data_IF_238462173966
#
_entry.id   IF_238462173966
#
_cell.length_a   1.000
_cell.length_b   1.000
_cell.length_c   1.000
_cell.angle_alpha   90.00
_cell.angle_beta   90.00
_cell.angle_gamma   90.00
#
_symmetry.space_group_name_H-M   'P 1'
#
loop_
_entity.id
_entity.type
_entity.pdbx_description
1 polymer ?
#
# COMPACT_ATOMS: atom_id res chain seq x y z
N UNK A 1 60.91 26.45 -11.45
CA UNK A 1 60.35 25.50 -13.04
C UNK A 1 59.53 24.44 -12.17
N UNK A 2 58.35 24.19 -13.35
CA UNK A 2 57.02 23.60 -12.93
C UNK A 2 57.17 22.08 -12.38
N UNK A 3 55.78 21.92 -11.94
CA UNK A 3 55.32 20.82 -11.66
C UNK A 3 53.52 21.19 -11.10
N UNK A 4 52.94 21.28 -12.73
CA UNK A 4 51.69 20.98 -12.59
C UNK A 4 51.01 19.82 -12.12
N UNK A 5 49.99 19.11 -11.04
CA UNK A 5 49.09 18.36 -11.12
C UNK A 5 48.02 18.39 -11.46
N UNK A 6 47.77 18.07 -12.21
CA UNK A 6 46.30 17.97 -12.99
C UNK A 6 45.96 16.93 -12.60
N UNK A 7 45.05 15.95 -11.59
CA UNK A 7 44.54 14.80 -11.74
C UNK A 7 43.27 14.99 -11.67
N UNK A 8 42.13 14.51 -11.91
CA UNK A 8 40.90 14.48 -12.05
C UNK A 8 40.59 13.32 -11.40
N UNK A 9 39.44 13.17 -10.46
CA UNK A 9 38.95 11.92 -10.06
C UNK A 9 37.36 12.19 -9.91
N UNK A 10 36.67 11.19 -10.64
CA UNK A 10 35.43 11.02 -10.91
C UNK A 10 34.67 10.46 -9.65
N UNK A 11 33.56 10.46 -9.62
CA UNK A 11 32.22 10.64 -8.91
C UNK A 11 32.15 9.09 -7.94
N UNK A 12 31.92 9.48 -7.08
CA UNK A 12 31.03 8.01 -6.18
C UNK A 12 30.05 8.70 -5.37
N UNK A 13 28.64 8.71 -5.74
CA UNK A 13 28.14 9.19 -5.04
C UNK A 13 27.20 8.11 -4.23
N UNK A 14 27.99 7.41 -2.92
CA UNK A 14 27.01 6.39 -2.22
C UNK A 14 26.29 6.52 -1.76
N UNK A 15 25.17 6.31 -2.13
CA UNK A 15 23.55 5.87 -1.68
C UNK A 15 23.98 5.05 -1.04
N UNK A 16 24.06 4.76 0.27
CA UNK A 16 24.09 3.34 0.75
C UNK A 16 22.49 3.69 1.85
N UNK A 17 21.53 3.48 1.58
CA UNK A 17 19.84 3.30 2.37
C UNK A 17 20.54 1.87 2.84
N UNK A 18 20.89 1.93 4.27
CA UNK A 18 21.22 0.71 5.27
C UNK A 18 20.64 1.61 6.52
N UNK A 19 19.48 1.68 7.15
CA UNK A 19 18.77 1.12 8.00
C UNK A 19 17.35 0.12 7.82
N UNK A 20 17.91 -0.66 8.05
CA UNK A 20 17.02 -2.11 8.83
C UNK A 20 16.83 -2.24 9.72
N UNK A 21 15.64 -1.82 10.72
CA UNK A 21 15.10 -2.52 11.47
C UNK A 21 14.54 -1.85 12.12
N UNK A 22 13.08 -2.08 11.27
CA UNK A 22 11.88 -1.28 11.46
C UNK A 22 11.26 -2.53 10.97
N UNK A 23 9.78 -2.78 11.77
CA UNK A 23 8.93 -3.78 11.10
C UNK A 23 8.47 -3.14 10.10
N UNK A 24 8.22 -3.67 9.27
CA UNK A 24 8.07 -2.88 7.74
C UNK A 24 6.45 -2.64 8.54
N UNK A 25 6.21 -1.36 8.19
CA UNK A 25 5.46 -0.61 8.83
C UNK A 25 3.73 -1.51 8.83
N UNK A 26 3.69 -1.81 9.90
CA UNK A 26 2.09 -3.10 9.98
C UNK A 26 0.64 -2.06 9.59
N UNK A 27 0.94 -0.77 9.79
CA UNK A 27 -0.11 0.13 9.69
C UNK A 27 0.02 1.18 8.30
N UNK A 28 -0.56 1.98 8.08
CA UNK A 28 -0.81 3.08 6.57
C UNK A 28 0.17 3.63 6.86
N UNK A 29 0.19 4.09 5.63
CA UNK A 29 2.03 5.03 4.76
C UNK A 29 1.33 6.24 4.81
N UNK A 30 2.43 7.57 4.96
CA UNK A 30 2.48 8.56 4.42
C UNK A 30 1.99 8.63 2.84
N UNK A 31 2.53 8.15 1.99
CA UNK A 31 2.09 7.42 0.85
C UNK A 31 0.73 7.07 -0.02
N UNK A 32 -0.35 7.10 -0.79
CA UNK A 32 -1.49 6.40 -0.80
C UNK A 32 -1.52 5.09 -1.40
N UNK A 33 -0.03 5.23 -2.32
CA UNK A 33 0.06 4.01 -3.22
C UNK A 33 0.87 2.86 -2.44
N UNK A 34 1.72 3.56 -1.45
CA UNK A 34 1.94 2.26 -0.23
C UNK A 34 1.30 1.99 0.85
N UNK A 35 0.16 2.81 1.00
CA UNK A 35 -1.02 2.00 1.86
C UNK A 35 -1.95 1.23 1.26
N UNK A 36 -2.10 1.49 -0.19
CA UNK A 36 -2.88 0.23 -0.78
C UNK A 36 -1.98 -0.77 -1.00
N UNK A 37 -1.16 -0.45 -1.82
CA UNK A 37 0.04 -1.65 -1.73
C UNK A 37 0.18 -2.82 -0.55
N UNK A 38 0.34 -2.39 0.80
CA UNK A 38 0.38 -2.82 1.76
C UNK A 38 -1.16 -4.04 1.89
N UNK A 39 -2.38 -3.23 1.60
CA UNK A 39 -3.47 -3.63 2.13
C UNK A 39 -3.76 -5.13 1.20
N UNK A 40 -3.61 -4.58 -0.14
CA UNK A 40 -3.62 -6.09 -0.99
C UNK A 40 -2.59 -6.80 -0.96
N UNK A 41 -1.80 -6.60 -0.26
CA UNK A 41 -0.30 -7.68 -0.35
C UNK A 41 -0.85 -8.82 1.53
N UNK A 42 -1.32 -7.80 2.27
CA UNK A 42 -1.95 -8.34 3.56
C UNK A 42 -3.06 -9.47 2.88
N UNK A 43 -4.05 -8.98 2.30
CA UNK A 43 -5.02 -9.78 1.72
C UNK A 43 -4.78 -10.85 0.93
N UNK A 44 -3.59 -11.18 -0.02
CA UNK A 44 -2.82 -11.70 -0.70
C UNK A 44 -2.11 -13.33 -0.10
N UNK A 45 -1.94 -12.98 1.33
CA UNK A 45 -1.16 -13.09 2.58
C UNK A 45 -2.10 -13.89 3.44
N UNK A 46 -3.60 -13.55 3.45
CA UNK A 46 -4.08 -14.11 4.44
C UNK A 46 -4.48 -12.94 5.98
N UNK A 47 -3.55 -12.44 5.86
CA UNK A 47 -3.09 -11.47 7.05
C UNK A 47 -4.30 -10.41 7.26
N UNK A 48 -5.90 -10.63 6.83
CA UNK A 48 -7.24 -9.99 7.37
C UNK A 48 -7.69 -9.00 7.86
N UNK A 49 -6.87 -9.14 9.46
CA UNK A 49 -6.40 -8.31 10.52
C UNK A 49 -6.01 -6.77 9.95
N UNK A 50 -4.43 -7.29 9.19
CA UNK A 50 -3.36 -6.17 9.24
C UNK A 50 -4.04 -5.40 8.06
N UNK A 51 -4.27 -6.72 6.78
CA UNK A 51 -5.36 -5.75 5.78
C UNK A 51 -6.49 -4.80 6.12
N UNK A 52 -7.25 -5.04 7.31
CA UNK A 52 -8.33 -4.23 7.71
C UNK A 52 -7.92 -2.79 8.67
N UNK A 53 -6.41 -3.13 9.26
CA UNK A 53 -6.05 -1.85 10.15
C UNK A 53 -5.58 -0.57 8.84
N UNK A 54 -5.75 -0.93 7.60
CA UNK A 54 -5.11 -0.19 6.88
C UNK A 54 -6.14 0.02 5.75
N UNK A 55 -7.63 0.49 6.67
CA UNK A 55 -8.77 0.90 5.94
C UNK A 55 -9.65 1.72 6.54
N UNK A 56 -10.39 2.76 5.97
CA UNK A 56 -11.32 3.09 6.92
C UNK A 56 -12.34 3.22 6.68
N UNK A 57 -13.40 3.25 7.30
CA UNK A 57 -14.61 3.50 7.21
C UNK A 57 -15.62 4.51 8.21
N UNK A 58 -16.53 5.09 7.48
CA UNK A 58 -17.37 6.16 7.84
C UNK A 58 -16.29 7.66 8.49
N UNK A 59 -15.41 7.47 7.89
CA UNK A 59 -14.47 8.63 8.09
C UNK A 59 -13.44 7.93 9.34
N UNK A 60 -13.55 7.25 10.09
CA UNK A 60 -12.52 6.88 10.66
C UNK A 60 -11.61 5.44 10.47
N UNK A 61 -10.46 5.62 11.05
CA UNK A 61 -9.32 4.36 10.98
C UNK A 61 -10.49 3.02 11.86
N UNK A 62 -10.22 2.02 10.83
CA UNK A 62 -10.81 0.93 11.40
C UNK A 62 -9.63 -0.30 12.13
N UNK A 63 -9.58 0.29 13.08
CA UNK A 63 -8.16 -0.08 14.28
C UNK A 63 -8.72 -1.08 15.14
N UNK A 64 -9.90 -1.49 15.50
CA UNK A 64 -10.41 -2.55 16.93
C UNK A 64 -11.82 -2.40 17.01
N UNK A 65 -12.40 -3.50 17.61
CA UNK A 65 -13.68 -3.61 18.21
C UNK A 65 -14.47 -4.19 16.93
N UNK A 66 -15.59 -4.23 16.69
CA UNK A 66 -16.83 -4.66 15.87
C UNK A 66 -16.48 -4.21 14.54
N UNK A 67 -15.88 -2.77 14.40
CA UNK A 67 -15.83 -2.38 12.91
C UNK A 67 -14.46 -3.39 12.21
N UNK A 68 -13.33 -3.82 13.36
CA UNK A 68 -12.41 -4.39 12.74
C UNK A 68 -12.86 -6.10 12.53
N UNK A 69 -13.46 -6.35 13.52
CA UNK A 69 -14.61 -7.69 13.23
C UNK A 69 -15.15 -7.87 11.68
N UNK A 70 -16.13 -7.27 11.78
CA UNK A 70 -17.05 -7.30 10.34
C UNK A 70 -15.97 -6.59 9.23
N UNK A 71 -15.02 -6.32 9.43
CA UNK A 71 -14.06 -5.88 8.12
C UNK A 71 -13.19 -7.33 7.70
N UNK A 72 -12.61 -8.02 9.18
CA UNK A 72 -12.47 -9.12 9.07
C UNK A 72 -13.13 -10.02 7.85
N UNK A 73 -14.14 -10.54 8.86
CA UNK A 73 -15.05 -11.49 8.37
C UNK A 73 -15.19 -11.11 6.68
N UNK A 74 -15.61 -9.51 6.37
CA UNK A 74 -16.12 -9.45 4.80
C UNK A 74 -14.79 -9.80 4.21
N UNK A 75 -14.08 -9.58 4.74
CA UNK A 75 -12.57 -9.79 3.74
C UNK A 75 -12.46 -10.89 3.77
N UNK A 76 -12.52 -11.59 4.10
CA UNK A 76 -12.56 -13.26 4.51
C UNK A 76 -13.11 -13.83 3.18
N UNK A 77 -14.78 -13.40 3.54
CA UNK A 77 -15.59 -14.14 2.42
C UNK A 77 -15.28 -13.42 1.05
N UNK A 78 -14.99 -12.40 0.50
CA UNK A 78 -14.48 -11.81 -0.74
C UNK A 78 -12.98 -12.57 -0.75
N UNK A 79 -12.16 -12.38 -0.30
CA UNK A 79 -11.07 -13.10 0.00
C UNK A 79 -11.03 -15.05 -0.81
N UNK A 80 -11.61 -15.98 0.02
CA UNK A 80 -12.53 -16.75 -0.17
C UNK A 80 -13.62 -16.94 -1.76
N UNK A 81 -13.91 -16.22 -2.11
CA UNK A 81 -14.70 -15.64 -3.37
C UNK A 81 -13.65 -15.32 -4.66
N UNK A 82 -12.20 -15.13 -3.95
CA UNK A 82 -11.22 -15.16 -5.41
C UNK A 82 -10.65 -16.68 -5.90
N UNK A 83 -10.23 -16.60 -7.15
CA UNK A 83 -9.79 -17.85 -7.79
C UNK A 83 -8.31 -17.69 -7.33
N UNK A 84 -7.98 -18.84 -7.04
CA UNK A 84 -6.17 -19.08 -6.03
C UNK A 84 -5.52 -18.21 -7.48
N UNK A 85 -5.35 -18.15 -8.54
CA UNK A 85 -4.42 -17.36 -8.95
C UNK A 85 -4.70 -15.70 -8.49
N UNK A 86 -6.00 -15.56 -8.60
CA UNK A 86 -5.98 -14.02 -7.90
C UNK A 86 -5.37 -13.21 -6.93
N UNK A 87 -5.44 -14.29 -5.77
CA UNK A 87 -4.59 -14.20 -4.62
C UNK A 87 -3.25 -14.52 -4.52
N UNK A 88 -2.85 -15.11 -5.86
CA UNK A 88 -1.24 -15.11 -5.54
C UNK A 88 -0.51 -13.90 -5.88
N UNK A 89 -1.73 -13.21 -7.23
CA UNK A 89 -1.32 -11.80 -8.01
C UNK A 89 -1.14 -11.24 -6.73
N UNK A 90 -1.87 -10.85 -5.76
CA UNK A 90 -2.13 -9.52 -4.84
C UNK A 90 -0.72 -10.22 -4.08
N UNK A 91 -0.15 -10.95 -3.71
CA UNK A 91 1.09 -11.05 -2.73
C UNK A 91 2.11 -10.27 -3.91
N UNK A 92 2.11 -9.80 -5.03
CA UNK A 92 3.09 -9.42 -5.68
C UNK A 92 2.91 -8.53 -6.73
N UNK A 93 1.56 -7.73 -5.97
CA UNK A 93 1.21 -6.29 -6.31
C UNK A 93 2.10 -5.26 -6.46
N UNK A 94 2.42 -4.45 -7.30
CA UNK A 94 2.85 -2.94 -6.99
C UNK A 94 1.41 -1.62 -7.37
N UNK A 95 1.65 -0.89 -6.45
CA UNK A 95 0.80 0.27 -6.90
C UNK A 95 2.12 1.31 -6.82
N UNK A 96 1.53 2.29 -8.41
CA UNK A 96 2.47 2.84 -8.58
C UNK A 96 2.73 4.25 -7.30
N UNK A 97 3.54 5.38 -7.09
CA UNK A 97 3.56 6.50 -6.36
C UNK A 97 2.37 7.57 -7.11
N UNK A 98 1.39 8.14 -5.58
CA UNK A 98 0.80 8.84 -6.38
C UNK A 98 0.55 10.15 -6.02
N UNK A 99 0.81 11.00 -6.33
CA UNK A 99 0.83 12.50 -5.68
C UNK A 99 -0.80 12.84 -5.68
N UNK A 100 -0.81 13.17 -4.10
CA UNK A 100 -2.02 13.29 -3.68
C UNK A 100 -1.98 14.71 -2.80
N UNK A 101 -2.90 15.53 -3.91
CA UNK A 101 -3.14 16.89 -3.34
C UNK A 101 -4.10 16.98 -2.52
N UNK A 102 -4.90 17.07 -1.22
CA UNK A 102 -6.07 17.16 -0.16
C UNK A 102 -5.77 15.64 0.51
N UNK A 103 -7.21 16.08 1.03
CA UNK A 103 -7.63 14.70 1.99
C UNK A 103 -8.21 13.08 1.41
N UNK A 104 -8.05 13.37 0.18
CA UNK A 104 -9.01 12.15 -0.84
C UNK A 104 -7.94 11.65 -1.79
N UNK A 105 -7.67 10.62 -2.06
CA UNK A 105 -7.18 10.11 -4.12
C UNK A 105 -8.01 9.02 -3.93
N UNK A 106 -8.38 8.88 -5.61
CA UNK A 106 -8.50 7.44 -5.92
C UNK A 106 -7.46 7.24 -6.96
N UNK A 107 -7.08 5.72 -7.15
CA UNK A 107 -5.75 4.56 -7.72
C UNK A 107 -7.18 3.94 -8.25
N UNK A 108 -6.80 4.62 -10.16
CA UNK A 108 -7.87 3.39 -10.45
C UNK A 108 -6.93 1.87 -10.53
N UNK A 109 -7.75 0.34 -10.29
CA UNK A 109 -7.31 -0.38 -10.84
C UNK A 109 -6.55 -1.03 -11.59
N UNK A 110 -6.37 -0.21 -12.82
CA UNK A 110 -5.40 -0.57 -13.99
C UNK A 110 -3.95 0.31 -14.13
N UNK A 111 -3.42 0.84 -12.84
CA UNK A 111 -2.71 1.27 -12.29
C UNK A 111 -1.92 0.24 -11.83
N UNK A 112 -2.18 -0.58 -11.33
CA UNK A 112 -1.58 -1.55 -10.29
C UNK A 112 -1.24 -2.75 -10.72
N UNK A 113 0.02 -3.09 -11.09
CA UNK A 113 0.52 -4.14 -11.36
C UNK A 113 0.36 -5.08 -10.86
N UNK A 114 0.48 -6.55 -11.17
CA UNK A 114 0.43 -7.69 -10.95
C UNK A 114 -1.49 -8.02 -10.21
N UNK A 115 -2.17 -7.40 -10.44
CA UNK A 115 -4.10 -7.61 -10.05
C UNK A 115 -4.70 -8.14 -10.95
N UNK A 116 -5.49 -8.97 -10.76
CA UNK A 116 -6.26 -9.42 -11.69
C UNK A 116 -7.45 -8.89 -11.94
N UNK A 117 -8.15 -8.97 -13.24
CA UNK A 117 -9.21 -8.25 -13.79
C UNK A 117 -10.49 -7.77 -12.80
N UNK A 118 -10.95 -8.47 -11.69
CA UNK A 118 -11.94 -7.40 -11.36
C UNK A 118 -10.94 -6.57 -10.11
N UNK A 119 -10.07 -6.38 -10.36
CA UNK A 119 -9.07 -5.46 -9.47
C UNK A 119 -9.14 -4.26 -10.46
N UNK A 120 -8.64 -4.63 -11.73
CA UNK A 120 -8.20 -3.71 -12.74
C UNK A 120 -9.03 -3.14 -13.01
N UNK A 121 -10.24 -3.84 -13.19
CA UNK A 121 -11.58 -2.55 -13.72
C UNK A 121 -12.73 -1.59 -12.44
N UNK A 122 -11.56 -1.83 -11.62
CA UNK A 122 -12.05 -1.15 -10.15
C UNK A 122 -11.17 0.14 -10.44
N UNK A 123 -11.74 1.16 -9.05
CA UNK A 123 -10.65 2.03 -8.58
C UNK A 123 -10.94 1.72 -6.87
N UNK A 124 -9.70 2.11 -6.18
CA UNK A 124 -9.69 2.68 -4.60
C UNK A 124 -9.68 3.70 -4.06
N UNK A 125 -10.71 4.42 -3.54
CA UNK A 125 -10.52 5.05 -3.09
C UNK A 125 -9.66 5.05 -1.63
N UNK A 126 -8.98 6.37 -1.01
CA UNK A 126 -8.32 6.49 -0.06
C UNK A 126 -8.42 7.62 0.40
N UNK A 127 -8.37 7.57 2.03
CA UNK A 127 -8.18 8.74 2.46
C UNK A 127 -7.42 9.56 3.95
N UNK A 128 -7.09 10.58 4.37
CA UNK A 128 -6.11 10.92 4.70
C UNK A 128 -6.75 11.33 6.46
N UNK A 129 -5.89 10.80 6.89
CA UNK A 129 -6.41 10.63 8.04
C UNK A 129 -4.94 10.94 9.17
N UNK A 130 -4.54 11.72 10.14
CA UNK A 130 -3.58 12.13 10.62
C UNK A 130 -2.46 11.95 9.74
N UNK A 131 -2.30 12.24 8.78
CA UNK A 131 -1.35 11.96 8.00
C UNK A 131 -0.67 10.89 7.54
N UNK A 132 -1.72 10.10 7.55
CA UNK A 132 -1.53 8.83 6.58
C UNK A 132 -2.99 8.72 6.26
N UNK A 133 -2.34 7.70 4.99
CA UNK A 133 -3.68 7.17 3.73
C UNK A 133 -4.26 5.89 4.37
N UNK A 134 -6.01 5.76 4.44
CA UNK A 134 -6.45 4.71 4.65
C UNK A 134 -7.40 4.39 3.57
N UNK A 135 -7.83 3.00 3.02
CA UNK A 135 -8.64 2.81 1.91
C UNK A 135 -9.66 2.62 2.25
N UNK A 136 -10.17 3.18 1.73
CA UNK A 136 -12.18 3.50 2.43
C UNK A 136 -12.81 2.18 1.64
N UNK A 137 -13.11 1.57 2.80
CA UNK A 137 -14.19 0.48 2.05
C UNK A 137 -15.76 0.89 2.67
N UNK A 138 -16.61 0.38 1.78
CA UNK A 138 -18.03 0.55 1.40
C UNK A 138 -18.91 -0.22 2.10
N UNK A 139 -19.41 0.16 3.07
CA UNK A 139 -20.82 -0.85 4.28
C UNK A 139 -22.15 -0.88 2.74
N UNK A 140 -21.42 -2.18 2.73
CA UNK A 140 -22.88 -2.65 1.99
C UNK A 140 -24.48 -2.43 2.69
#
# INVERSE_FOLDING_TARGET
>A
MVAKLVTWSVTLAAVAALSLVGRSGQGPAAEPGESLERMLVAMGNREYEDACRLTAQDGAPVEDGAALTDCVATMRVYAEGLRPESVQGLRQVSVPDVAATGSQVEIPGARIAGVSQPFADGSFVLVRIDDRWYVVVATS
#
